data_IF_801075822978
#
_entry.id   IF_801075822978
#
_cell.length_a   1.000
_cell.length_b   1.000
_cell.length_c   1.000
_cell.angle_alpha   90.00
_cell.angle_beta   90.00
_cell.angle_gamma   90.00
#
_symmetry.space_group_name_H-M   'P 1'
#
loop_
_entity.id
_entity.type
_entity.pdbx_description
1 polymer ?
#
# COMPACT_ATOMS: atom_id res chain seq x y z
N UNK A 1 3.77 -3.11 2.45
CA UNK A 1 3.79 -3.19 3.93
C UNK A 1 4.33 -3.95 4.44
N UNK A 2 5.87 -3.97 5.13
CA UNK A 2 6.92 -5.11 5.13
C UNK A 2 7.29 -5.02 7.05
N UNK A 3 7.17 -4.13 7.12
CA UNK A 3 7.16 -3.56 8.80
C UNK A 3 6.13 -3.34 9.61
N UNK A 4 6.64 -4.56 11.07
CA UNK A 4 5.70 -3.69 11.90
C UNK A 4 6.40 -2.73 13.10
N UNK A 5 5.80 -2.01 13.20
CA UNK A 5 6.39 -0.66 13.63
C UNK A 5 5.86 -0.32 15.53
N UNK A 6 5.01 -1.03 15.58
CA UNK A 6 4.24 -0.39 16.85
C UNK A 6 4.75 -1.37 18.31
N UNK A 7 5.54 -2.30 17.98
CA UNK A 7 6.34 -3.57 18.91
C UNK A 7 5.40 -4.33 19.61
N UNK A 8 3.66 -4.77 18.59
CA UNK A 8 3.05 -5.26 18.15
C UNK A 8 3.57 -6.62 17.92
N UNK A 9 2.75 -7.22 17.32
CA UNK A 9 2.74 -9.00 16.78
C UNK A 9 2.79 -8.70 15.35
N UNK A 10 3.77 -8.87 14.72
CA UNK A 10 4.01 -9.01 13.28
C UNK A 10 2.66 -9.78 12.92
N UNK A 11 2.47 -9.68 11.25
CA UNK A 11 1.41 -10.82 10.62
C UNK A 11 2.55 -12.20 10.09
N UNK A 12 1.79 -13.24 10.42
CA UNK A 12 2.47 -14.68 10.54
C UNK A 12 2.97 -15.23 9.04
N UNK A 13 2.22 -14.14 8.01
CA UNK A 13 2.69 -14.37 6.32
C UNK A 13 4.10 -13.76 6.08
N UNK A 14 4.37 -14.04 5.14
CA UNK A 14 5.69 -13.26 4.28
C UNK A 14 5.64 -12.05 4.34
N UNK A 15 5.80 -10.98 4.20
CA UNK A 15 6.23 -10.08 4.49
C UNK A 15 6.27 -9.25 2.16
N UNK A 16 5.45 -8.42 1.97
CA UNK A 16 4.87 -8.03 2.52
C UNK A 16 3.52 -8.51 2.87
N UNK A 17 2.50 -7.89 3.78
CA UNK A 17 1.39 -8.74 4.17
C UNK A 17 0.24 -7.89 3.74
N UNK A 18 0.09 -6.34 3.28
CA UNK A 18 -0.36 -5.68 2.57
C UNK A 18 0.28 -4.97 1.94
N UNK A 19 -0.16 -4.79 0.46
CA UNK A 19 0.17 -4.32 -0.93
C UNK A 19 -1.13 -2.91 -1.40
N UNK A 20 -1.09 -1.92 -0.73
CA UNK A 20 -1.67 -0.68 -1.48
C UNK A 20 -0.99 -0.43 -2.82
N UNK A 21 -2.08 -0.13 -3.98
CA UNK A 21 -0.99 0.57 -4.84
C UNK A 21 -1.83 1.65 -5.76
N UNK A 22 -1.31 3.09 -5.97
CA UNK A 22 -1.89 3.62 -6.66
C UNK A 22 -1.79 4.48 -8.19
N UNK A 23 -2.14 3.93 -9.10
CA UNK A 23 -2.07 4.35 -10.33
C UNK A 23 -2.79 5.33 -10.87
N UNK A 24 -2.30 6.24 -11.58
CA UNK A 24 -3.06 7.24 -12.55
C UNK A 24 -3.46 6.94 -13.88
N UNK A 25 -3.09 5.61 -14.11
CA UNK A 25 -2.85 5.28 -15.28
C UNK A 25 -2.16 5.54 -16.41
N UNK A 26 -1.30 7.09 -16.38
CA UNK A 26 -0.91 7.54 -16.99
C UNK A 26 -2.17 8.90 -17.28
N UNK A 27 -2.93 8.82 -16.92
CA UNK A 27 -3.63 10.46 -17.12
C UNK A 27 -4.06 10.84 -16.23
N UNK A 28 -3.76 12.25 -15.82
CA UNK A 28 -4.23 13.27 -14.58
C UNK A 28 -6.01 13.22 -14.74
N UNK A 29 -6.18 13.27 -13.62
CA UNK A 29 -7.37 13.46 -12.91
C UNK A 29 -8.50 12.18 -12.39
N UNK A 30 -7.69 11.22 -12.72
CA UNK A 30 -8.66 10.07 -11.93
C UNK A 30 -7.46 9.17 -11.51
N UNK A 31 -7.29 8.53 -9.93
CA UNK A 31 -6.38 7.32 -9.56
C UNK A 31 -6.97 6.42 -9.39
N UNK A 32 -6.23 4.87 -9.23
CA UNK A 32 -7.32 3.88 -9.00
C UNK A 32 -5.96 3.24 -7.74
N UNK A 33 -6.78 3.23 -6.54
CA UNK A 33 -6.16 2.54 -5.63
C UNK A 33 -6.55 1.35 -5.50
N UNK A 34 -5.98 0.32 -5.65
CA UNK A 34 -5.88 -1.17 -5.43
C UNK A 34 -5.37 -1.28 -4.05
N UNK A 35 -6.19 -2.61 -3.32
CA UNK A 35 -5.19 -2.98 -2.00
C UNK A 35 -5.38 -4.29 -1.81
N UNK A 36 -4.50 -4.96 -1.70
CA UNK A 36 -4.11 -6.34 -1.60
C UNK A 36 -3.56 -7.12 -0.52
N UNK A 37 -4.17 -8.50 0.75
CA UNK A 37 -3.58 -8.46 1.48
C UNK A 37 -3.48 -9.98 1.02
N UNK A 38 -2.53 -10.47 0.19
CA UNK A 38 -2.17 -11.83 -0.62
C UNK A 38 -1.23 -12.81 0.35
N UNK A 39 -0.54 -12.23 1.39
CA UNK A 39 0.36 -12.66 1.98
C UNK A 39 0.14 -12.66 4.05
N UNK A 40 -1.46 -12.18 4.21
CA UNK A 40 -1.95 -12.22 5.54
C UNK A 40 -2.47 -13.92 5.43
N UNK A 41 -2.67 -14.98 6.46
CA UNK A 41 -2.58 -16.17 6.75
C UNK A 41 -3.46 -16.15 7.92
N UNK A 42 -4.44 -17.21 8.13
CA UNK A 42 -5.66 -17.86 8.82
C UNK A 42 -6.50 -16.50 9.48
N UNK A 43 -6.84 -16.49 10.62
CA UNK A 43 -7.85 -15.45 10.96
C UNK A 43 -7.25 -13.84 10.89
N UNK A 44 -6.15 -13.26 10.12
CA UNK A 44 -5.23 -12.26 10.06
C UNK A 44 -6.47 -11.34 9.64
N UNK A 45 -6.83 -10.11 9.34
CA UNK A 45 -7.89 -9.16 8.93
C UNK A 45 -6.93 -7.86 9.43
N UNK A 46 -7.61 -6.77 8.16
CA UNK A 46 -7.49 -5.58 8.13
C UNK A 46 -7.99 -4.72 9.04
N UNK A 47 -8.12 -4.07 9.88
CA UNK A 47 -9.10 -3.56 10.56
C UNK A 47 -9.05 -2.10 9.89
N UNK A 48 -8.20 -1.23 9.74
CA UNK A 48 -7.70 0.05 9.28
C UNK A 48 -6.98 0.20 7.91
N UNK A 49 -6.76 0.49 7.08
CA UNK A 49 -6.11 1.44 5.67
C UNK A 49 -5.64 3.22 6.22
N UNK A 50 -4.53 3.69 6.25
CA UNK A 50 -4.09 4.92 6.23
C UNK A 50 -3.09 5.29 5.41
N UNK A 51 -4.07 6.61 4.86
CA UNK A 51 -3.09 7.24 3.53
C UNK A 51 -3.04 8.59 3.90
N UNK A 52 -2.00 9.58 2.96
CA UNK A 52 -1.60 10.50 3.09
C UNK A 52 -2.37 11.20 1.55
N UNK A 53 -2.70 12.32 1.40
CA UNK A 53 -2.60 13.24 0.08
C UNK A 53 -1.28 14.17 0.12
N UNK A 54 -1.78 15.62 -0.86
CA UNK A 54 -0.44 16.34 -0.96
C UNK A 54 -1.34 17.45 0.03
N UNK A 55 -0.36 17.98 0.83
CA UNK A 55 -1.48 18.85 1.59
C UNK A 55 -1.41 20.63 1.26
N UNK A 56 -1.30 20.00 -0.03
CA UNK A 56 -1.93 21.48 -0.86
C UNK A 56 -3.39 21.14 -1.59
N UNK A 57 -3.98 19.87 -1.42
CA UNK A 57 -5.13 19.29 -1.55
C UNK A 57 -6.00 18.86 -0.40
N UNK A 58 -7.51 19.44 -0.61
CA UNK A 58 -7.80 19.14 0.57
C UNK A 58 -8.73 17.94 0.50
N UNK A 59 -9.05 16.80 1.51
CA UNK A 59 -9.20 15.57 1.40
C UNK A 59 -10.88 15.41 1.15
N UNK A 60 -11.38 16.50 1.90
CA UNK A 60 -12.88 16.25 1.72
C UNK A 60 -13.06 16.74 -0.39
N UNK A 61 -12.25 16.72 -0.68
CA UNK A 61 -12.39 17.30 -2.49
C UNK A 61 -12.28 15.67 -2.76
N UNK A 62 -12.00 14.72 -2.37
CA UNK A 62 -11.79 13.42 -2.90
C UNK A 62 -12.79 13.03 -2.76
N UNK A 63 -13.28 11.74 -3.78
CA UNK A 63 -14.16 11.01 -3.92
C UNK A 63 -13.89 10.10 -4.21
N UNK A 64 -14.55 8.68 -4.15
CA UNK A 64 -14.01 7.28 -4.02
C UNK A 64 -15.58 6.54 -4.44
N UNK A 65 -15.01 5.48 -5.53
CA UNK A 65 -16.21 5.17 -6.35
C UNK A 65 -16.75 4.43 -5.42
N UNK A 66 -17.91 3.21 -6.10
CA UNK A 66 -17.79 2.25 -5.21
C UNK A 66 -16.71 1.10 -5.40
N UNK A 67 -16.73 -0.23 -4.82
CA UNK A 67 -15.65 -0.56 -4.44
C UNK A 67 -15.68 -1.63 -5.78
N UNK A 68 -14.71 -2.12 -6.40
CA UNK A 68 -14.56 -3.70 -7.14
C UNK A 68 -13.59 -4.03 -5.89
N UNK A 69 -14.21 -5.41 -5.51
CA UNK A 69 -13.57 -6.43 -4.68
C UNK A 69 -14.04 -8.06 -4.81
N UNK A 70 -12.40 -8.45 -4.48
CA UNK A 70 -12.40 -9.73 -4.71
C UNK A 70 -12.37 -10.57 -2.92
N UNK A 71 -13.68 -11.44 -2.59
CA UNK A 71 -14.13 -11.59 -1.30
C UNK A 71 -15.27 -11.32 -1.04
N UNK A 72 -15.39 -11.74 -0.10
CA UNK A 72 -16.90 -11.58 0.55
C UNK A 72 -17.08 -10.65 1.67
N UNK A 73 -16.01 -9.67 2.33
CA UNK A 73 -15.69 -8.59 3.47
C UNK A 73 -17.00 -7.46 2.98
N UNK A 74 -17.35 -6.81 3.98
CA UNK A 74 -18.19 -5.41 4.18
C UNK A 74 -17.06 -4.29 3.31
N UNK A 75 -17.66 -3.27 2.22
CA UNK A 75 -17.24 -2.37 2.24
C UNK A 75 -16.94 -1.42 3.23
N UNK A 76 -15.59 -0.91 3.31
CA UNK A 76 -15.18 -0.64 3.76
C UNK A 76 -15.73 1.00 4.52
N UNK A 77 -15.52 1.61 5.56
CA UNK A 77 -16.14 3.10 5.65
C UNK A 77 -14.89 4.19 5.16
N UNK A 78 -14.89 5.25 4.23
CA UNK A 78 -14.01 5.92 3.84
C UNK A 78 -13.68 7.10 4.83
N UNK A 79 -13.17 7.33 5.24
CA UNK A 79 -12.92 8.97 6.04
C UNK A 79 -11.80 9.82 5.71
N UNK A 80 -12.33 11.19 5.79
CA UNK A 80 -11.60 12.01 5.13
C UNK A 80 -11.41 13.23 5.58
N UNK A 81 -9.98 13.25 6.15
CA UNK A 81 -9.79 14.47 7.29
C UNK A 81 -8.26 15.51 7.27
N UNK A 82 -7.69 15.95 6.93
CA UNK A 82 -6.55 16.49 7.13
C UNK A 82 -5.53 16.61 8.46
N UNK A 83 -4.87 15.42 8.51
CA UNK A 83 -4.10 15.36 9.70
C UNK A 83 -4.93 15.07 11.01
N UNK A 84 -5.75 14.25 10.94
CA UNK A 84 -6.68 13.83 11.58
C UNK A 84 -6.77 12.08 12.22
N UNK A 85 -6.42 11.18 11.28
CA UNK A 85 -6.85 9.89 11.45
C UNK A 85 -5.30 9.41 12.09
N UNK A 86 -5.30 8.95 13.69
CA UNK A 86 -3.95 8.00 13.92
C UNK A 86 -3.75 6.60 13.73
N UNK A 87 -2.32 6.52 13.28
CA UNK A 87 -1.69 4.89 13.37
C UNK A 87 -1.03 4.39 15.09
N UNK A 88 -1.48 3.71 15.38
CA UNK A 88 -0.86 3.36 16.66
C UNK A 88 -0.60 4.61 17.86
N UNK A 89 -1.50 5.36 17.52
CA UNK A 89 -1.74 7.01 18.83
C UNK A 89 -0.84 8.10 17.93
N UNK A 90 0.06 7.53 16.50
CA UNK A 90 1.14 8.71 16.12
C UNK A 90 0.75 8.57 14.55
N UNK A 91 1.33 9.57 14.30
CA UNK A 91 1.41 9.54 12.88
C UNK A 91 -0.14 10.47 12.06
N UNK A 92 -0.15 11.32 11.64
CA UNK A 92 -1.09 11.57 11.15
C UNK A 92 -1.58 11.92 9.68
N UNK A 93 -2.77 11.14 9.22
CA UNK A 93 -3.11 10.50 8.11
C UNK A 93 -4.52 10.98 7.69
N UNK A 94 -4.58 11.73 6.22
CA UNK A 94 -5.43 12.28 5.61
C UNK A 94 -6.84 11.59 5.27
N UNK A 95 -6.78 10.56 4.98
CA UNK A 95 -7.43 9.15 4.37
C UNK A 95 -7.53 8.06 5.02
N UNK A 96 -8.38 7.78 5.91
CA UNK A 96 -8.58 5.79 6.68
C UNK A 96 -9.98 5.64 5.85
N UNK A 97 -9.32 4.33 5.26
CA UNK A 97 -10.34 3.40 5.13
C UNK A 97 -10.92 2.02 6.52
N UNK A 98 -11.81 2.22 7.34
CA UNK A 98 -12.12 1.49 7.71
C UNK A 98 -12.74 0.15 7.40
N UNK A 99 -12.17 -0.94 7.88
CA UNK A 99 -12.13 -2.54 7.78
C UNK A 99 -13.51 -3.17 8.76
N UNK A 100 -14.65 -3.99 8.25
CA UNK A 100 -15.09 -4.56 9.37
C UNK A 100 -14.14 -5.78 10.12
N UNK A 101 -14.45 -5.35 10.89
CA UNK A 101 -13.78 -6.80 12.70
C UNK A 101 -14.81 -7.59 12.92
N UNK A 102 -15.93 -8.09 11.83
CA UNK A 102 -17.09 -8.52 12.62
C UNK A 102 -16.77 -9.85 11.82
N UNK A 103 -17.01 -11.59 12.51
CA UNK A 103 -16.87 -12.55 11.83
C UNK A 103 -17.57 -12.62 10.55
N UNK A 104 -16.90 -13.27 9.55
CA UNK A 104 -17.33 -13.23 7.91
C UNK A 104 -18.08 -12.20 7.22
N UNK A 105 -17.24 -10.96 7.49
CA UNK A 105 -17.54 -9.51 6.62
C UNK A 105 -15.40 -9.18 7.24
N UNK A 106 -14.90 -9.47 7.44
CA UNK A 106 -13.28 -9.11 7.63
C UNK A 106 -12.68 -8.80 6.23
N UNK A 107 -11.76 -7.73 5.87
CA UNK A 107 -10.88 -7.86 4.98
C UNK A 107 -9.57 -8.99 5.49
N UNK A 108 -9.56 -10.29 4.97
CA UNK A 108 -9.17 -11.16 5.34
C UNK A 108 -7.76 -11.66 4.40
N UNK A 109 -7.02 -12.83 4.80
CA UNK A 109 -6.15 -13.23 4.17
C UNK A 109 -6.69 -13.47 2.49
N UNK A 110 -5.88 -13.34 1.14
CA UNK A 110 -6.44 -13.28 -0.16
C UNK A 110 -7.03 -12.64 -0.56
N UNK A 111 -7.60 -11.33 0.00
CA UNK A 111 -8.61 -10.39 -0.62
C UNK A 111 -8.15 -9.31 -1.21
N UNK A 112 -8.80 -8.45 -2.04
CA UNK A 112 -8.84 -7.56 -2.53
C UNK A 112 -9.77 -6.49 -2.71
N UNK A 113 -9.72 -5.02 -2.53
CA UNK A 113 -10.44 -4.25 -3.03
C UNK A 113 -9.77 -3.35 -3.76
N UNK A 114 -10.32 -2.74 -4.73
CA UNK A 114 -10.32 -1.49 -5.80
C UNK A 114 -11.22 -0.34 -5.47
N UNK A 115 -10.60 0.83 -5.67
CA UNK A 115 -11.63 2.54 -6.12
C UNK A 115 -10.96 3.07 -7.17
N UNK A 116 -11.50 3.74 -8.12
CA UNK A 116 -11.60 4.99 -8.65
C UNK A 116 -11.42 6.16 -7.59
N UNK A 117 -10.65 6.97 -7.94
CA UNK A 117 -11.04 8.13 -6.99
C UNK A 117 -10.26 9.38 -7.85
N UNK A 118 -11.15 9.92 -7.66
CA UNK A 118 -11.56 11.85 -8.06
C UNK A 118 -11.73 12.36 -7.99
N UNK A 119 -10.88 13.88 -7.68
CA UNK A 119 -11.15 14.78 -6.61
C UNK A 119 -10.47 16.15 -7.43
N UNK A 120 -10.61 17.18 -6.53
CA UNK A 120 -9.79 18.53 -7.38
C UNK A 120 -8.63 18.53 -7.18
N UNK A 121 -7.05 17.74 -7.96
CA UNK A 121 -6.14 17.84 -7.50
C UNK A 121 -5.12 19.05 -8.24
N UNK A 122 -4.30 19.33 -8.42
CA UNK A 122 -3.53 20.57 -8.48
C UNK A 122 -3.76 20.94 -9.70
N UNK A 123 -3.82 21.99 -10.43
CA UNK A 123 -4.04 22.71 -12.08
C UNK A 123 -4.38 21.59 -12.99
N UNK A 124 -3.49 20.88 -13.15
CA UNK A 124 -3.25 19.38 -14.15
C UNK A 124 -4.86 18.18 -13.27
N UNK A 125 -4.97 18.20 -12.65
CA UNK A 125 -5.70 17.20 -12.17
C UNK A 125 -5.03 16.17 -10.80
N UNK A 126 -6.02 15.62 -10.09
CA UNK A 126 -5.44 14.15 -9.50
C UNK A 126 -4.40 13.38 -10.04
N UNK A 127 -3.37 12.83 -9.76
CA UNK A 127 -2.36 12.47 -10.24
C UNK A 127 -2.11 10.67 -8.85
N UNK A 128 -1.31 10.27 -9.24
CA UNK A 128 -0.98 9.17 -8.21
C UNK A 128 0.27 9.33 -7.29
N UNK A 129 1.30 10.70 -7.78
CA UNK A 129 2.27 10.96 -7.31
C UNK A 129 1.65 12.27 -6.18
N UNK A 130 -0.15 12.55 -6.28
CA UNK A 130 -0.22 13.68 -4.97
C UNK A 130 -0.51 12.55 -3.80
N UNK A 131 -0.93 11.17 -3.71
CA UNK A 131 -0.49 10.25 -2.24
C UNK A 131 0.64 9.74 -2.00
N UNK A 132 1.93 10.44 -2.17
CA UNK A 132 3.09 10.19 -1.86
C UNK A 132 3.58 10.99 -0.79
N UNK A 133 3.06 11.00 -0.14
CA UNK A 133 3.34 11.99 1.29
C UNK A 133 3.66 11.87 2.47
N UNK A 134 4.20 11.43 3.15
CA UNK A 134 4.53 11.26 4.51
C UNK A 134 3.09 11.93 5.83
N UNK A 135 2.69 10.92 6.47
CA UNK A 135 1.75 11.60 7.50
C UNK A 135 2.19 12.72 8.19
N UNK A 136 1.58 13.78 8.81
CA UNK A 136 2.39 14.13 9.61
C UNK A 136 2.63 13.80 11.16
N UNK A 137 3.86 14.34 11.57
CA UNK A 137 4.52 13.97 12.87
C UNK A 137 3.48 14.37 14.34
N UNK A 138 3.55 13.30 15.00
CA UNK A 138 2.91 13.69 16.67
C UNK A 138 4.11 12.51 17.61
N UNK A 139 4.93 12.49 17.51
CA UNK A 139 6.04 12.11 18.19
C UNK A 139 6.30 11.06 19.14
N UNK A 140 5.98 9.74 18.33
CA UNK A 140 6.09 8.30 18.51
C UNK A 140 6.71 7.63 17.56
N UNK A 141 6.39 7.11 16.47
CA UNK A 141 6.71 6.48 15.21
C UNK A 141 6.20 7.05 14.03
N UNK A 142 6.80 7.11 12.56
CA UNK A 142 6.84 7.58 11.81
C UNK A 142 7.71 8.80 11.74
N UNK A 143 7.32 9.62 10.67
CA UNK A 143 6.07 9.41 10.06
C UNK A 143 6.55 8.51 8.53
N UNK A 144 5.18 7.93 8.12
CA UNK A 144 5.39 7.04 7.15
C UNK A 144 4.27 7.55 5.96
N UNK A 145 4.32 7.13 4.88
CA UNK A 145 3.26 7.45 3.61
C UNK A 145 2.46 6.22 3.83
N UNK A 146 2.14 5.05 4.68
CA UNK A 146 0.76 4.52 5.09
C UNK A 146 1.44 3.72 6.16
N UNK A 147 -0.07 3.48 6.84
CA UNK A 147 0.11 2.91 8.02
C UNK A 147 -1.07 1.34 7.86
N UNK A 148 -1.53 0.62 8.52
CA UNK A 148 -2.62 -0.19 8.81
C UNK A 148 -2.31 -1.21 9.89
N UNK A 149 -3.68 -1.17 10.68
CA UNK A 149 -3.86 -1.99 11.66
C UNK A 149 -4.60 -3.28 11.35
N UNK A 150 -3.38 -4.54 11.55
CA UNK A 150 -4.00 -6.05 11.49
C UNK A 150 -4.17 -6.73 12.47
N UNK A 151 -4.65 -7.49 12.70
CA UNK A 151 -5.82 -8.11 13.77
C UNK A 151 -6.33 -10.03 13.67
N UNK A 152 -6.06 -10.19 14.77
CA UNK A 152 -6.28 -11.99 14.92
C UNK A 152 -5.05 -12.73 14.46
N UNK A 153 -3.98 -11.77 14.31
CA UNK A 153 -2.71 -12.51 14.51
C UNK A 153 -2.28 -13.51 15.29
N UNK A 154 -2.01 -15.18 15.10
CA UNK A 154 -2.00 -16.00 16.10
C UNK A 154 -2.99 -16.16 17.38
N UNK A 155 -2.45 -16.07 18.78
CA UNK A 155 -3.72 -16.00 19.73
C UNK A 155 -4.84 -15.11 19.75
N UNK A 156 -5.20 -13.88 18.56
CA UNK A 156 -5.72 -12.65 18.63
C UNK A 156 -5.33 -11.86 19.03
N UNK A 157 -3.53 -11.68 18.92
CA UNK A 157 -3.04 -10.39 18.68
C UNK A 157 -3.36 -9.27 17.14
N UNK A 158 -2.55 -8.51 17.98
CA UNK A 158 -2.59 -7.23 16.78
C UNK A 158 -1.19 -6.61 16.58
N UNK A 159 -0.73 -6.02 15.71
CA UNK A 159 -0.14 -5.14 14.76
C UNK A 159 -0.02 -4.05 14.35
N UNK A 160 1.07 -2.77 14.21
CA UNK A 160 0.89 -2.04 13.20
C UNK A 160 1.35 -1.88 11.97
N UNK A 161 1.61 -1.69 10.95
CA UNK A 161 2.60 -2.35 9.58
C UNK A 161 2.82 -1.03 8.35
N UNK A 162 3.60 -0.55 8.40
CA UNK A 162 4.08 0.69 7.65
C UNK A 162 4.89 -0.23 6.37
N UNK A 163 5.08 0.54 5.26
CA UNK A 163 6.14 0.49 4.36
C UNK A 163 7.40 0.34 4.92
N UNK A 164 8.52 -0.02 4.37
CA UNK A 164 9.58 0.05 4.44
C UNK A 164 10.24 1.56 4.88
N UNK A 165 10.56 2.16 5.39
CA UNK A 165 11.51 3.68 5.77
C UNK A 165 11.61 3.87 4.61
N UNK A 166 11.32 5.40 4.28
CA UNK A 166 12.05 6.34 2.40
C UNK A 166 12.20 5.54 1.38
N UNK A 167 11.24 4.53 1.11
CA UNK A 167 10.55 3.44 -0.02
C UNK A 167 9.46 3.86 -0.22
N UNK A 168 9.16 4.91 -1.18
CA UNK A 168 7.85 4.94 -1.77
C UNK A 168 7.27 3.98 -2.05
N UNK A 169 6.46 3.37 -1.56
CA UNK A 169 5.34 2.22 -1.53
C UNK A 169 4.98 2.28 -2.70
N UNK A 170 4.08 3.02 -3.25
CA UNK A 170 2.94 2.72 -4.29
C UNK A 170 3.73 2.49 -5.71
N UNK A 171 5.27 2.84 -5.71
CA UNK A 171 6.11 3.05 -7.30
C UNK A 171 5.83 1.48 -7.49
N UNK A 172 4.98 1.00 -8.81
CA UNK A 172 5.38 -0.16 -9.42
C UNK A 172 6.67 -0.35 -9.21
N UNK A 173 6.96 -1.79 -8.84
CA UNK A 173 8.27 -2.24 -9.09
C UNK A 173 8.52 -2.53 -10.14
N UNK A 174 9.70 -1.85 -10.72
CA UNK A 174 9.88 -2.27 -12.18
C UNK A 174 10.62 -3.87 -12.22
N UNK A 175 10.12 -4.27 -13.04
CA UNK A 175 10.54 -5.91 -13.26
C UNK A 175 12.16 -5.65 -13.84
N UNK A 176 12.88 -6.16 -12.50
CA UNK A 176 14.30 -6.21 -12.94
C UNK A 176 14.40 -6.67 -14.30
N UNK A 177 15.27 -6.83 -14.95
CA UNK A 177 15.17 -7.32 -16.13
C UNK A 177 16.15 -8.66 -15.91
N UNK A 178 15.54 -9.75 -16.36
CA UNK A 178 16.14 -10.90 -15.95
C UNK A 178 17.29 -11.21 -16.01
N UNK A 179 18.19 -11.28 -14.95
CA UNK A 179 19.85 -10.78 -14.90
C UNK A 179 20.77 -12.19 -15.50
N UNK A 180 19.48 -13.36 -15.63
CA UNK A 180 20.00 -14.62 -16.18
C UNK A 180 20.49 -14.15 -17.76
N UNK A 181 19.45 -13.23 -18.35
CA UNK A 181 19.58 -13.20 -20.03
C UNK A 181 20.95 -12.60 -20.35
N UNK A 182 21.64 -11.44 -19.75
CA UNK A 182 22.29 -10.52 -19.69
C UNK A 182 24.58 -11.20 -19.23
N UNK A 183 24.02 -12.03 -18.76
CA UNK A 183 25.11 -12.92 -18.23
C UNK A 183 25.10 -13.97 -18.86
N UNK A 184 24.37 -14.88 -20.22
CA UNK A 184 23.83 -15.80 -20.98
C UNK A 184 24.77 -15.31 -22.12
N UNK A 185 24.19 -13.74 -22.65
CA UNK A 185 24.91 -12.95 -23.78
C UNK A 185 26.17 -13.10 -23.56
N UNK A 186 26.69 -12.39 -22.33
CA UNK A 186 28.39 -12.06 -22.31
C UNK A 186 28.87 -13.36 -22.65
N UNK A 187 28.71 -14.52 -22.04
CA UNK A 187 29.31 -15.83 -22.01
C UNK A 187 29.53 -15.89 -23.63
N UNK A 188 28.28 -16.03 -24.64
CA UNK A 188 28.24 -16.41 -25.85
C UNK A 188 28.81 -15.60 -26.75
N UNK A 189 29.37 -14.25 -26.21
CA UNK A 189 30.41 -13.73 -27.09
C UNK A 189 31.98 -13.69 -27.11
N UNK A 190 31.95 -14.14 -25.55
CA UNK A 190 33.44 -14.23 -24.76
C UNK A 190 34.22 -15.55 -25.79
N UNK A 191 32.81 -16.62 -25.67
CA UNK A 191 33.37 -17.60 -26.44
C UNK A 191 33.38 -17.95 -28.19
N UNK A 192 32.71 -16.59 -28.20
CA UNK A 192 32.74 -16.56 -30.30
C UNK A 192 34.20 -15.85 -30.48
N UNK A 193 34.30 -14.74 -29.36
CA UNK A 193 35.60 -13.97 -29.55
C UNK A 193 37.14 -15.22 -29.16
N UNK A 194 37.01 -15.88 -28.47
CA UNK A 194 37.96 -16.74 -27.98
C UNK A 194 38.42 -17.48 -29.56
N UNK A 195 37.04 -17.86 -30.29
CA UNK A 195 37.35 -18.86 -31.17
C UNK A 195 37.97 -18.11 -32.45
N UNK A 196 37.82 -17.21 -32.79
CA UNK A 196 38.22 -16.33 -33.89
C UNK A 196 39.85 -16.05 -33.62
N UNK A 197 40.72 -15.90 -32.47
CA UNK A 197 42.02 -15.89 -32.30
C UNK A 197 42.82 -17.06 -32.39
N UNK A 198 42.16 -18.35 -32.31
CA UNK A 198 43.30 -19.48 -32.20
C UNK A 198 43.01 -20.00 -34.12
#
# INVERSE_FOLDING_TARGET
MTQEFSGGTAPAGSSPWLTPRIDDQGTPGTVQLKVETTNLTGSEKVSGLYLNIDPSIDPADLSFSAPTKTGIFADPVISLSTDTFKADGDGKYDILLTFSTSSGSEFGAGEEVEYTITGLGSAAGLIAADFVFLSAPAGGHGPFYAAAHVQGIGAGLSGWISPDPGLDPFSNPVPEPNGIILFTLGLAIAERIRRRIS
#
